data_IF_237099047551
#
_entry.id   IF_237099047551
#
_cell.length_a   1.000
_cell.length_b   1.000
_cell.length_c   1.000
_cell.angle_alpha   90.00
_cell.angle_beta   90.00
_cell.angle_gamma   90.00
#
_symmetry.space_group_name_H-M   'P 1'
#
loop_
_entity.id
_entity.type
_entity.pdbx_description
1 polymer ?
#
# COMPACT_ATOMS: atom_id res chain seq x y z
N UNK A 1 -13.33 0.41 12.64
CA UNK A 1 -12.45 -0.84 12.99
C UNK A 1 -13.78 -2.37 12.16
N UNK A 2 -14.28 -2.86 12.81
CA UNK A 2 -15.23 -3.97 12.38
C UNK A 2 -15.88 -4.00 11.07
N UNK A 3 -16.19 -2.54 10.69
CA UNK A 3 -16.66 -2.05 9.60
C UNK A 3 -15.29 -2.47 8.06
N UNK A 4 -14.46 -2.24 8.27
CA UNK A 4 -12.96 -2.21 7.49
C UNK A 4 -12.96 -3.81 7.55
N UNK A 5 -13.16 -4.30 8.44
CA UNK A 5 -12.98 -5.87 8.45
C UNK A 5 -14.08 -6.82 7.75
N UNK A 6 -14.85 -6.04 7.72
CA UNK A 6 -16.28 -7.01 7.33
C UNK A 6 -16.23 -6.74 5.53
N UNK A 7 -15.92 -5.38 5.32
CA UNK A 7 -16.11 -5.20 4.18
C UNK A 7 -14.61 -5.69 3.34
N UNK A 8 -13.55 -6.38 3.91
CA UNK A 8 -12.56 -7.29 3.35
C UNK A 8 -13.18 -8.78 3.35
N UNK A 9 -13.68 -9.09 4.39
CA UNK A 9 -13.91 -10.36 4.08
C UNK A 9 -15.20 -10.67 3.58
N UNK A 10 -16.40 -9.64 2.98
CA UNK A 10 -17.54 -9.57 2.43
C UNK A 10 -16.74 -9.67 0.97
N UNK A 11 -15.53 -9.01 0.51
CA UNK A 11 -14.31 -8.42 -0.89
C UNK A 11 -14.25 -9.96 -0.86
N UNK A 12 -13.33 -10.78 -0.10
CA UNK A 12 -12.82 -12.17 -0.21
C UNK A 12 -13.96 -12.94 -0.61
N UNK A 13 -15.11 -13.48 -0.19
CA UNK A 13 -16.17 -14.17 -0.44
C UNK A 13 -16.49 -13.73 -1.86
N UNK A 14 -16.77 -12.76 -2.27
CA UNK A 14 -17.54 -12.20 -3.52
C UNK A 14 -16.20 -12.82 -4.65
N UNK A 15 -14.85 -12.65 -4.12
CA UNK A 15 -14.17 -12.75 -5.01
C UNK A 15 -13.92 -14.06 -5.16
N UNK A 16 -14.02 -14.93 -4.35
CA UNK A 16 -14.38 -16.21 -4.17
C UNK A 16 -15.48 -17.27 -5.55
N UNK A 17 -16.36 -16.26 -4.91
CA UNK A 17 -18.04 -16.83 -5.64
C UNK A 17 -17.26 -16.51 -7.25
N UNK A 18 -17.05 -15.60 -7.34
CA UNK A 18 -16.60 -14.66 -8.57
C UNK A 18 -15.29 -15.85 -9.83
N UNK A 19 -14.90 -16.39 -9.12
CA UNK A 19 -13.73 -16.70 -9.61
C UNK A 19 -13.58 -17.63 -10.51
N UNK A 20 -14.97 -18.77 -11.40
CA UNK A 20 -14.90 -19.36 -12.37
C UNK A 20 -15.65 -17.97 -13.29
N UNK A 21 -15.89 -16.48 -13.20
CA UNK A 21 -16.11 -16.10 -13.94
C UNK A 21 -14.67 -15.45 -14.59
N UNK A 22 -14.68 -14.84 -16.25
CA UNK A 22 -13.77 -14.41 -16.88
C UNK A 22 -13.77 -13.41 -16.87
N UNK A 23 -12.73 -12.94 -15.47
CA UNK A 23 -13.33 -10.51 -15.09
C UNK A 23 -12.40 -9.92 -15.84
N UNK A 24 -11.73 -10.20 -17.20
CA UNK A 24 -10.65 -9.59 -18.18
C UNK A 24 -11.23 -8.17 -17.98
N UNK A 25 -12.33 -7.73 -18.25
CA UNK A 25 -13.48 -6.31 -18.38
C UNK A 25 -12.88 -5.51 -16.64
N UNK A 26 -12.78 -6.11 -15.78
CA UNK A 26 -12.58 -5.87 -14.37
C UNK A 26 -11.31 -4.64 -14.40
N UNK A 27 -10.18 -4.97 -15.07
CA UNK A 27 -8.81 -4.97 -14.80
C UNK A 27 -8.55 -3.38 -15.29
N UNK A 28 -9.30 -2.99 -16.48
CA UNK A 28 -9.46 -1.64 -17.42
C UNK A 28 -10.27 -0.62 -16.05
N UNK A 29 -10.88 -1.45 -15.79
CA UNK A 29 -12.12 -0.75 -15.08
C UNK A 29 -11.21 0.16 -14.03
N UNK A 30 -10.52 -1.15 -13.13
CA UNK A 30 -9.92 -0.54 -11.77
C UNK A 30 -8.95 0.48 -12.12
N UNK A 31 -8.02 0.42 -13.43
CA UNK A 31 -7.28 1.26 -14.08
C UNK A 31 -7.58 2.65 -14.29
N UNK A 32 -8.81 2.76 -15.07
CA UNK A 32 -9.68 3.85 -15.32
C UNK A 32 -9.94 4.57 -14.01
N UNK A 33 -10.53 4.39 -12.74
CA UNK A 33 -10.54 4.51 -11.34
C UNK A 33 -9.34 4.81 -10.49
N UNK A 34 -8.00 3.96 -10.78
CA UNK A 34 -7.29 4.75 -10.02
C UNK A 34 -6.58 5.83 -10.65
N UNK A 35 -6.81 5.92 -12.00
CA UNK A 35 -6.22 7.45 -12.83
C UNK A 35 -7.47 8.20 -11.79
N UNK A 36 -8.74 8.44 -11.94
CA UNK A 36 -9.57 9.64 -11.82
C UNK A 36 -9.42 9.45 -10.51
N UNK A 37 -9.17 8.67 -9.21
CA UNK A 37 -8.33 8.54 -8.23
C UNK A 37 -7.52 9.93 -7.84
N UNK A 38 -6.66 9.62 -8.61
CA UNK A 38 -5.21 9.85 -8.56
C UNK A 38 -5.64 11.42 -9.18
N UNK A 39 -6.13 11.74 -9.76
CA UNK A 39 -6.83 13.17 -10.73
C UNK A 39 -7.48 13.99 -9.51
N UNK A 40 -8.53 13.06 -8.96
CA UNK A 40 -9.05 14.11 -7.79
C UNK A 40 -8.21 14.20 -6.73
N UNK A 41 -7.48 13.43 -6.03
CA UNK A 41 -6.56 13.98 -4.98
C UNK A 41 -5.24 15.24 -5.55
N UNK A 42 -4.50 14.57 -7.13
CA UNK A 42 -4.21 16.02 -7.42
C UNK A 42 -4.81 17.55 -6.99
N UNK A 43 -6.10 17.31 -7.65
CA UNK A 43 -6.93 18.65 -7.57
C UNK A 43 -7.18 19.45 -6.06
N UNK A 44 -7.46 18.12 -5.10
CA UNK A 44 -7.39 18.37 -3.48
C UNK A 44 -6.44 18.92 -3.11
N UNK A 45 -5.15 18.05 -3.29
CA UNK A 45 -3.82 19.06 -3.07
C UNK A 45 -3.77 20.25 -3.25
N UNK A 46 -3.79 20.36 -4.71
CA UNK A 46 -3.43 21.24 -5.19
C UNK A 46 -4.18 22.96 -5.10
N UNK A 47 -5.42 22.63 -4.73
CA UNK A 47 -6.77 23.73 -4.31
C UNK A 47 -6.28 23.75 -2.51
N UNK A 48 -5.31 23.21 -2.47
CA UNK A 48 -5.14 23.36 -0.63
C UNK A 48 -3.90 24.33 -0.49
N UNK A 49 -3.91 25.83 -0.19
CA UNK A 49 -3.05 26.58 0.14
C UNK A 49 -1.88 26.20 0.81
N UNK A 50 -2.56 25.52 2.32
CA UNK A 50 -1.33 24.93 3.63
C UNK A 50 -0.31 24.12 2.88
N UNK A 51 -1.38 23.02 2.21
CA UNK A 51 -0.26 22.39 1.65
C UNK A 51 0.86 22.72 0.98
N UNK A 52 0.00 23.50 -0.23
CA UNK A 52 1.43 23.59 -1.56
C UNK A 52 2.38 24.95 -0.89
N UNK A 53 1.84 25.21 0.31
CA UNK A 53 2.89 26.12 1.13
C UNK A 53 3.62 25.64 2.08
N UNK A 54 3.23 24.43 2.52
CA UNK A 54 3.88 23.86 3.28
C UNK A 54 4.67 22.77 2.39
N UNK A 55 4.58 22.08 1.05
CA UNK A 55 5.12 21.38 0.51
C UNK A 55 6.58 20.56 0.62
N UNK A 56 7.36 21.72 0.81
CA UNK A 56 8.80 21.51 1.04
C UNK A 56 9.18 20.69 2.49
N UNK A 57 8.10 21.42 3.06
CA UNK A 57 8.24 20.59 4.60
C UNK A 57 7.68 19.22 5.01
N UNK A 58 6.85 19.02 4.35
CA UNK A 58 5.92 17.97 4.21
C UNK A 58 6.82 16.75 3.43
N UNK A 59 7.17 17.55 1.96
CA UNK A 59 7.62 16.94 1.32
C UNK A 59 9.47 16.39 1.67
N UNK A 60 9.77 17.32 2.25
CA UNK A 60 11.46 16.58 3.52
C UNK A 60 10.96 15.49 4.55
N UNK A 61 9.60 15.56 5.37
CA UNK A 61 9.32 14.67 6.54
C UNK A 61 9.01 13.48 5.58
N UNK A 62 8.04 13.11 4.01
CA UNK A 62 7.77 12.35 3.94
C UNK A 62 8.87 11.26 3.36
N UNK A 63 9.94 12.17 2.66
CA UNK A 63 11.68 11.55 1.98
C UNK A 63 12.30 10.87 3.03
N UNK A 64 12.02 11.35 4.41
CA UNK A 64 13.01 11.02 5.32
C UNK A 64 12.51 9.78 5.91
N UNK A 65 11.05 9.39 6.26
CA UNK A 65 9.93 8.43 6.95
C UNK A 65 10.29 7.55 5.85
N UNK A 66 10.07 8.36 4.71
CA UNK A 66 9.90 6.60 3.71
C UNK A 66 11.08 5.95 3.20
N UNK A 67 12.46 6.68 3.30
CA UNK A 67 13.48 6.38 3.23
C UNK A 67 13.84 5.72 4.47
N UNK A 68 13.57 6.09 5.33
CA UNK A 68 14.44 5.49 7.10
C UNK A 68 13.48 4.37 7.26
N UNK A 69 11.87 4.36 6.79
CA UNK A 69 11.19 3.18 7.09
C UNK A 69 11.56 2.17 6.27
N UNK A 70 11.81 2.82 4.77
CA UNK A 70 11.98 1.10 3.98
C UNK A 70 13.05 0.79 4.52
N UNK A 71 14.54 1.65 4.18
CA UNK A 71 15.72 0.86 4.94
C UNK A 71 15.20 0.63 6.39
N UNK A 72 14.77 0.56 7.40
CA UNK A 72 14.16 0.30 8.53
C UNK A 72 13.60 -1.28 8.23
N UNK A 73 12.49 -1.24 7.38
CA UNK A 73 11.43 -2.47 7.25
C UNK A 73 12.82 -3.94 6.38
N UNK A 74 13.98 -2.98 5.55
CA UNK A 74 14.50 -3.82 4.62
C UNK A 74 16.00 -5.00 5.85
N UNK A 75 16.15 -4.02 6.60
CA UNK A 75 17.33 -4.50 7.62
C UNK A 75 17.03 -4.91 8.86
N UNK A 76 15.58 -5.20 9.04
CA UNK A 76 14.85 -5.77 9.84
C UNK A 76 14.15 -7.00 9.03
N UNK A 77 13.48 -7.14 8.17
CA UNK A 77 13.20 -8.29 7.38
C UNK A 77 14.93 -9.31 7.16
N UNK A 78 15.74 -8.37 6.55
CA UNK A 78 17.04 -9.51 6.43
C UNK A 78 17.51 -9.85 8.16
N UNK A 79 17.23 -9.22 8.97
CA UNK A 79 17.53 -9.35 10.20
C UNK A 79 16.78 -10.67 11.27
N UNK A 80 15.77 -10.09 10.44
CA UNK A 80 14.84 -11.55 10.76
C UNK A 80 15.15 -12.71 10.27
N UNK A 81 15.61 -12.91 8.49
CA UNK A 81 15.62 -13.42 7.78
C UNK A 81 16.81 -14.76 8.32
N UNK A 82 18.15 -14.01 8.68
CA UNK A 82 19.16 -13.91 9.53
C UNK A 82 19.07 -15.06 10.54
N UNK A 83 18.45 -14.37 11.51
CA UNK A 83 18.04 -14.96 13.13
C UNK A 83 17.26 -16.32 13.08
N UNK A 84 16.52 -16.70 11.85
CA UNK A 84 15.56 -17.71 11.70
C UNK A 84 16.42 -18.21 11.02
N UNK A 85 17.04 -18.00 10.27
CA UNK A 85 18.67 -18.92 9.31
C UNK A 85 19.41 -19.70 10.17
N UNK A 86 19.71 -18.74 11.27
CA UNK A 86 20.81 -19.41 12.65
C UNK A 86 20.12 -20.18 13.20
N UNK A 87 18.78 -20.26 13.40
CA UNK A 87 18.23 -21.43 14.09
C UNK A 87 17.83 -22.22 13.58
N UNK A 88 17.93 -22.38 12.37
CA UNK A 88 17.63 -23.58 11.19
C UNK A 88 19.11 -24.39 10.92
N UNK A 89 20.03 -23.71 10.97
CA UNK A 89 21.38 -23.62 10.69
C UNK A 89 22.02 -24.76 12.08
N UNK A 90 21.52 -25.30 12.62
CA UNK A 90 21.84 -26.44 13.48
C UNK A 90 20.82 -27.48 13.51
N UNK A 91 20.31 -28.22 12.28
CA UNK A 91 19.94 -29.39 11.20
C UNK A 91 20.22 -28.89 9.96
N UNK A 92 20.79 -29.35 9.63
CA UNK A 92 21.23 -29.48 8.07
C UNK A 92 21.95 -30.54 7.95
#
# INVERSE_FOLDING_TARGET
MFTIIGLMLTGMLLGYLLRKRDLKKIHPIITLLIWLLLFILGIEVGSNEEIIRGLHTIGYEAVVLTLGGTLGSVIAAWALWRALYKRKGGRA
#
